data_IF_136388359561
#
_entry.id   IF_136388359561
#
_cell.length_a   1.000
_cell.length_b   1.000
_cell.length_c   1.000
_cell.angle_alpha   90.00
_cell.angle_beta   90.00
_cell.angle_gamma   90.00
#
_symmetry.space_group_name_H-M   'P 1'
#
loop_
_entity.id
_entity.type
_entity.pdbx_description
1 polymer ?
#
# COMPACT_ATOMS: atom_id res chain seq x y z
N UNK A 1 4.99 4.00 -18.62
CA UNK A 1 5.55 3.46 -17.35
C UNK A 1 4.15 1.88 -17.13
N UNK A 2 5.11 1.05 -16.46
CA UNK A 2 4.51 -0.14 -16.18
C UNK A 2 4.72 -0.57 -14.98
N UNK A 3 3.47 -0.62 -14.05
CA UNK A 3 3.36 -0.91 -12.42
C UNK A 3 2.68 -2.10 -12.36
N UNK A 4 3.53 -3.10 -11.58
CA UNK A 4 3.27 -4.30 -10.99
C UNK A 4 2.64 -3.83 -9.49
N UNK A 5 1.15 -4.43 -9.36
CA UNK A 5 0.49 -4.07 -7.81
C UNK A 5 0.46 -5.77 -7.29
N UNK A 6 0.64 -5.69 -5.91
CA UNK A 6 0.86 -7.02 -5.31
C UNK A 6 0.09 -6.36 -4.15
N UNK A 7 -0.37 -7.87 -3.56
CA UNK A 7 -1.22 -7.76 -2.08
C UNK A 7 -1.77 -9.07 -1.30
N UNK A 8 -1.30 -9.27 0.35
CA UNK A 8 -2.44 -10.33 0.94
C UNK A 8 -1.91 -11.39 0.64
N UNK A 9 -1.18 -12.46 -1.02
CA UNK A 9 -0.57 -13.43 -0.89
C UNK A 9 0.75 -13.16 -2.10
N UNK A 10 2.13 -14.28 -1.61
CA UNK A 10 2.68 -14.30 -2.40
C UNK A 10 2.96 -14.77 -2.66
N UNK A 11 3.17 -14.28 -4.88
CA UNK A 11 2.62 -15.33 -5.81
C UNK A 11 4.25 -16.42 -5.93
N UNK A 12 3.59 -17.50 -5.76
CA UNK A 12 4.67 -18.08 -6.61
C UNK A 12 5.26 -18.20 -7.83
N UNK A 13 4.94 -17.51 -8.66
CA UNK A 13 5.60 -17.23 -10.28
C UNK A 13 6.72 -16.28 -9.71
N UNK A 14 6.19 -15.56 -9.23
CA UNK A 14 7.03 -13.92 -8.51
C UNK A 14 8.24 -14.47 -7.80
N UNK A 15 8.06 -15.30 -6.96
CA UNK A 15 9.27 -15.81 -5.67
C UNK A 15 9.90 -17.15 -6.29
N UNK A 16 8.92 -18.25 -6.13
CA UNK A 16 9.51 -19.99 -6.07
C UNK A 16 9.83 -20.37 -6.92
N UNK A 17 9.38 -20.08 -8.21
CA UNK A 17 9.70 -19.62 -10.00
C UNK A 17 9.88 -18.76 -10.30
N UNK A 18 10.37 -17.84 -9.85
CA UNK A 18 11.58 -16.98 -10.58
C UNK A 18 12.21 -17.38 -11.59
N UNK A 19 12.46 -16.61 -13.03
CA UNK A 19 13.40 -16.68 -13.96
C UNK A 19 13.80 -15.11 -14.10
N UNK A 20 15.35 -15.38 -14.09
CA UNK A 20 15.34 -13.97 -14.60
C UNK A 20 14.83 -13.34 -15.72
N UNK A 21 15.00 -12.08 -15.64
CA UNK A 21 14.29 -10.91 -16.80
C UNK A 21 12.71 -11.28 -16.71
N UNK A 22 12.34 -11.68 -15.71
CA UNK A 22 10.75 -11.69 -15.80
C UNK A 22 10.10 -10.31 -15.65
N UNK A 23 10.59 -9.40 -14.43
CA UNK A 23 10.29 -7.92 -13.96
C UNK A 23 11.30 -7.27 -14.85
N UNK A 24 11.80 -7.61 -15.71
CA UNK A 24 12.34 -6.40 -16.86
C UNK A 24 11.67 -5.21 -17.00
N UNK A 25 10.57 -5.57 -17.45
CA UNK A 25 9.73 -4.37 -18.24
C UNK A 25 8.97 -3.66 -17.03
N UNK A 26 8.60 -4.21 -15.92
CA UNK A 26 8.65 -3.57 -14.74
C UNK A 26 9.38 -1.76 -14.15
N UNK A 27 8.46 -0.84 -14.14
CA UNK A 27 9.27 0.28 -14.10
C UNK A 27 9.12 0.58 -12.17
N UNK A 28 7.84 0.09 -11.87
CA UNK A 28 7.70 0.34 -10.13
C UNK A 28 6.77 -1.09 -9.83
N UNK A 29 6.73 -0.82 -8.36
CA UNK A 29 6.59 -2.34 -7.75
C UNK A 29 5.38 -1.50 -6.45
N UNK A 30 4.69 -2.21 -6.21
CA UNK A 30 3.51 -1.65 -5.43
C UNK A 30 3.03 -2.39 -4.71
N UNK A 31 3.25 -2.59 -3.53
CA UNK A 31 2.24 -3.68 -2.29
C UNK A 31 1.16 -2.77 -1.86
N UNK A 32 0.25 -3.24 -1.60
CA UNK A 32 -1.18 -2.78 -0.93
C UNK A 32 -0.96 -3.31 0.47
N UNK A 33 0.06 -4.39 1.28
CA UNK A 33 0.22 -4.63 2.04
C UNK A 33 0.07 -6.11 2.42
N UNK A 34 0.11 -6.67 3.55
CA UNK A 34 -0.49 -8.43 4.38
C UNK A 34 0.53 -9.21 3.30
N UNK A 35 2.08 -8.71 2.90
CA UNK A 35 3.04 -9.91 2.35
C UNK A 35 3.94 -9.99 3.61
N UNK A 36 4.61 -10.79 3.08
CA UNK A 36 6.22 -10.96 4.59
C UNK A 36 7.30 -10.27 3.72
N UNK A 37 8.09 -8.93 4.67
CA UNK A 37 8.84 -8.23 4.52
C UNK A 37 10.22 -9.01 3.66
N UNK A 38 10.68 -10.08 3.91
CA UNK A 38 11.41 -11.04 3.03
C UNK A 38 11.22 -10.89 1.33
N UNK A 39 9.96 -11.29 1.33
CA UNK A 39 9.07 -11.29 -0.50
C UNK A 39 9.41 -10.18 -0.93
N UNK A 40 8.51 -9.17 0.09
CA UNK A 40 9.36 -7.60 -1.33
C UNK A 40 11.05 -7.27 -0.97
N UNK A 41 11.25 -7.33 -0.09
CA UNK A 41 12.79 -7.37 -0.16
C UNK A 41 13.53 -8.01 -1.33
N UNK A 42 12.94 -9.56 -1.39
CA UNK A 42 13.42 -10.52 -2.61
C UNK A 42 13.22 -9.63 -3.76
N UNK A 43 11.88 -9.23 -4.05
CA UNK A 43 11.54 -8.17 -5.51
C UNK A 43 12.11 -6.73 -5.73
N UNK A 44 12.83 -6.53 -4.77
CA UNK A 44 12.85 -5.01 -5.00
C UNK A 44 14.77 -5.25 -5.49
N UNK A 45 15.35 -6.19 -4.99
CA UNK A 45 16.26 -6.70 -5.43
C UNK A 45 16.39 -7.40 -6.91
N UNK A 46 15.48 -8.26 -6.96
CA UNK A 46 15.69 -8.95 -8.44
C UNK A 46 14.94 -8.38 -9.43
N UNK A 47 13.99 -7.31 -9.48
CA UNK A 47 13.83 -6.33 -10.38
C UNK A 47 15.09 -5.01 -10.50
N UNK A 48 15.45 -4.91 -8.98
CA UNK A 48 16.17 -3.33 -9.05
C UNK A 48 15.53 -2.40 -9.63
N UNK A 49 14.51 -1.97 -9.09
CA UNK A 49 13.29 -1.03 -9.10
C UNK A 49 12.92 -0.88 -7.99
N UNK A 50 12.06 0.77 -8.01
CA UNK A 50 11.50 0.89 -6.96
C UNK A 50 10.34 0.30 -6.04
N UNK A 51 10.05 0.05 -5.26
CA UNK A 51 9.43 -1.02 -4.60
C UNK A 51 8.47 0.58 -3.19
N UNK A 52 7.47 0.71 -3.48
CA UNK A 52 6.34 1.25 -2.86
C UNK A 52 5.15 0.08 -1.54
N UNK A 53 5.48 0.40 -0.49
CA UNK A 53 3.90 -0.44 0.12
C UNK A 53 3.31 0.64 1.45
N UNK A 54 2.46 0.20 1.73
CA UNK A 54 1.43 0.16 2.99
C UNK A 54 1.87 -0.60 3.78
N UNK A 55 1.25 -1.05 5.33
CA UNK A 55 1.09 -1.49 5.57
C UNK A 55 -0.14 -2.21 5.73
N UNK A 56 -0.34 -3.95 5.67
CA UNK A 56 -1.54 -4.29 5.88
C UNK A 56 -1.90 -4.69 7.08
N UNK A 57 -3.23 -5.76 7.72
CA UNK A 57 -3.55 -5.24 8.78
C UNK A 57 -2.62 -6.62 9.74
N UNK A 58 -2.01 -7.60 8.99
CA UNK A 58 -1.39 -9.02 9.22
C UNK A 58 -0.01 -8.30 9.30
N UNK A 59 0.79 -6.83 8.61
CA UNK A 59 2.10 -6.96 9.11
C UNK A 59 2.63 -6.26 10.07
N UNK A 60 1.86 -6.70 11.32
CA UNK A 60 2.73 -6.48 12.87
C UNK A 60 4.29 -6.80 12.84
N UNK A 61 4.62 -7.51 12.19
CA UNK A 61 5.99 -8.28 12.14
C UNK A 61 7.11 -7.40 11.63
N UNK A 62 6.41 -6.18 10.70
CA UNK A 62 6.78 -5.12 10.31
C UNK A 62 7.42 -4.08 11.43
N UNK A 63 6.92 -4.50 12.56
CA UNK A 63 7.39 -3.18 13.55
C UNK A 63 8.73 -3.91 14.32
N UNK A 64 9.39 -5.18 13.86
CA UNK A 64 10.32 -5.64 14.08
C UNK A 64 11.76 -5.34 13.11
N UNK A 65 11.42 -6.06 11.60
CA UNK A 65 11.66 -6.02 10.60
C UNK A 65 10.71 -5.30 9.45
N UNK A 66 11.24 -4.14 9.00
CA UNK A 66 10.24 -3.50 8.09
C UNK A 66 11.06 -4.15 6.82
N UNK A 67 10.23 -4.08 5.44
CA UNK A 67 10.86 -4.63 4.70
C UNK A 67 11.87 -3.63 3.67
N UNK A 68 13.16 -4.63 3.88
CA UNK A 68 14.82 -3.48 3.53
C UNK A 68 14.50 -3.14 1.88
N UNK A 69 15.08 -1.87 1.49
CA UNK A 69 14.98 -1.73 0.04
C UNK A 69 14.11 -1.02 -0.33
N UNK A 70 12.83 -1.14 0.28
CA UNK A 70 11.76 -0.40 0.02
C UNK A 70 11.09 0.57 0.34
N UNK A 71 10.09 1.68 0.15
CA UNK A 71 9.89 3.06 0.74
C UNK A 71 8.51 2.08 1.13
N UNK A 72 8.51 2.77 2.44
CA UNK A 72 7.21 3.36 3.37
C UNK A 72 6.38 4.28 2.84
N UNK A 73 5.52 4.33 2.03
CA UNK A 73 4.45 5.31 1.34
C UNK A 73 3.45 5.69 2.51
N UNK A 74 3.49 5.05 3.69
CA UNK A 74 1.96 4.79 4.81
C UNK A 74 2.05 6.24 5.44
N UNK A 75 0.74 6.55 4.82
CA UNK A 75 0.06 8.00 5.95
C UNK A 75 1.08 9.12 5.39
N UNK A 76 1.45 9.11 3.63
CA UNK A 76 2.30 9.88 2.78
C UNK A 76 2.05 10.34 1.82
N UNK A 77 2.49 11.42 1.10
CA UNK A 77 2.07 11.45 -0.65
C UNK A 77 3.79 11.38 -0.77
N UNK A 78 3.96 10.71 -2.19
CA UNK A 78 5.01 10.29 -2.96
C UNK A 78 5.35 10.55 -4.15
N UNK A 79 5.97 11.34 -4.98
CA UNK A 79 6.10 11.71 -6.25
C UNK A 79 7.19 10.99 -6.66
N UNK A 80 6.78 10.13 -7.51
CA UNK A 80 7.59 9.36 -8.73
C UNK A 80 7.67 9.32 -10.06
N UNK A 81 8.44 10.07 -10.42
CA UNK A 81 8.49 10.58 -12.26
C UNK A 81 7.49 11.40 -12.76
N UNK A 82 7.18 12.10 -11.52
CA UNK A 82 6.01 12.99 -11.94
C UNK A 82 4.48 11.97 -11.34
N UNK A 83 4.71 10.48 -11.00
CA UNK A 83 2.95 10.61 -10.66
C UNK A 83 2.97 10.38 -9.00
N UNK A 84 1.48 11.26 -8.44
CA UNK A 84 1.60 11.12 -7.05
C UNK A 84 1.13 10.26 -6.27
N UNK A 85 1.33 9.94 -5.24
CA UNK A 85 1.24 8.27 -4.86
C UNK A 85 0.72 8.94 -2.95
N UNK A 86 -0.41 8.79 -3.01
CA UNK A 86 -0.89 8.62 -1.35
C UNK A 86 -1.03 7.30 -0.89
N UNK A 87 -0.17 6.90 0.19
CA UNK A 87 -0.25 5.68 0.76
C UNK A 87 -1.11 5.77 2.17
N UNK A 88 -1.95 5.06 2.21
CA UNK A 88 -2.88 4.52 4.02
C UNK A 88 -3.48 3.09 3.59
N UNK A 89 -2.49 2.58 4.64
CA UNK A 89 -2.33 1.27 4.83
C UNK A 89 -3.66 0.99 6.00
N UNK A 90 -3.62 -0.33 6.59
CA UNK A 90 -4.58 -0.82 7.42
C UNK A 90 -5.58 -1.02 7.28
N UNK A 91 -6.68 -1.85 8.05
CA UNK A 91 -8.11 -2.20 7.92
C UNK A 91 -8.50 -1.74 8.88
N UNK A 92 -10.03 -1.55 8.37
CA UNK A 92 -10.87 -1.41 9.38
C UNK A 92 -10.92 -1.90 11.21
N UNK A 93 -11.23 -1.12 11.76
CA UNK A 93 -11.01 -2.17 13.12
C UNK A 93 -11.89 -2.96 13.78
N UNK A 94 -11.68 -3.80 14.06
CA UNK A 94 -12.04 -5.16 14.51
C UNK A 94 -11.30 -5.35 16.22
N UNK A 95 -10.51 -4.98 16.56
CA UNK A 95 -9.57 -5.65 17.68
C UNK A 95 -8.64 -4.48 17.55
N UNK A 96 -7.55 -4.80 19.02
CA UNK A 96 -6.52 -3.74 18.99
C UNK A 96 -5.62 -3.95 18.44
N UNK A 97 -5.08 -3.88 17.22
CA UNK A 97 -3.73 -3.86 16.66
C UNK A 97 -3.38 -2.46 15.91
N UNK A 98 -2.18 -2.49 15.85
CA UNK A 98 -1.65 -1.42 15.52
C UNK A 98 -1.78 -0.46 13.85
N UNK A 99 -2.32 -1.57 13.25
CA UNK A 99 -2.71 -1.54 11.85
C UNK A 99 -4.39 -1.53 11.71
N UNK A 100 -5.16 -1.04 12.44
CA UNK A 100 -6.14 -1.22 12.86
C UNK A 100 -6.85 0.59 12.86
N UNK A 101 -7.99 0.68 12.15
CA UNK A 101 -8.67 2.24 12.39
C UNK A 101 -10.13 2.29 12.14
N UNK A 102 -10.53 3.28 13.01
CA UNK A 102 -11.67 3.93 12.89
C UNK A 102 -12.20 4.28 11.84
N UNK A 103 -13.06 4.78 11.06
CA UNK A 103 -13.29 5.91 10.40
C UNK A 103 -12.90 7.04 10.77
N UNK A 104 -12.67 7.37 11.93
CA UNK A 104 -12.91 8.49 12.51
C UNK A 104 -11.15 8.79 12.63
N UNK A 105 -10.60 7.50 12.83
CA UNK A 105 -8.84 7.36 12.97
C UNK A 105 -8.12 7.59 11.68
N UNK A 106 -9.15 6.60 10.45
CA UNK A 106 -8.35 6.96 9.41
C UNK A 106 -8.97 8.49 8.45
N UNK A 107 -10.15 8.72 8.57
CA UNK A 107 -10.16 10.54 8.40
C UNK A 107 -8.95 11.92 8.98
N UNK A 108 -8.52 11.48 10.24
CA UNK A 108 -7.58 11.82 10.72
C UNK A 108 -6.39 11.64 10.69
N UNK A 109 -6.15 10.47 9.71
CA UNK A 109 -4.54 10.61 8.77
C UNK A 109 -4.69 11.09 7.58
N UNK A 110 -5.99 11.28 7.23
CA UNK A 110 -6.68 11.93 5.58
C UNK A 110 -5.91 13.19 5.75
N UNK A 111 -6.89 14.12 6.96
CA UNK A 111 -6.74 15.08 7.30
C UNK A 111 -5.06 15.66 7.61
N UNK A 112 -4.44 14.36 7.64
CA UNK A 112 -2.62 15.10 7.97
C UNK A 112 -2.13 14.92 6.32
N UNK A 113 -2.01 14.60 5.55
CA UNK A 113 -1.92 14.69 4.59
C UNK A 113 -2.23 15.77 3.38
N UNK A 114 -3.67 16.15 3.77
CA UNK A 114 -3.86 17.40 3.31
C UNK A 114 -3.11 18.76 2.56
N UNK A 115 -1.87 18.94 3.64
CA UNK A 115 -1.09 19.99 3.38
C UNK A 115 -0.27 19.38 2.21
N UNK A 116 0.36 18.33 1.97
CA UNK A 116 1.08 17.17 1.00
C UNK A 116 0.39 17.13 -0.38
N UNK A 117 -1.22 16.78 -0.35
CA UNK A 117 -1.92 16.67 -1.41
C UNK A 117 -2.37 18.35 -2.02
N UNK A 118 -1.92 19.67 -0.98
CA UNK A 118 -2.26 20.65 -1.50
C UNK A 118 -1.13 21.08 -2.48
N UNK A 119 0.25 20.71 -1.64
CA UNK A 119 1.16 21.15 -2.44
C UNK A 119 1.24 20.17 -3.41
N UNK A 120 1.32 19.18 -3.37
CA UNK A 120 1.21 18.27 -4.91
C UNK A 120 0.41 18.38 -5.97
N UNK A 121 -0.84 19.59 -5.39
CA UNK A 121 -2.12 19.16 -6.50
C UNK A 121 -2.71 18.15 -6.89
N UNK A 122 -2.99 17.97 -5.78
CA UNK A 122 -3.71 16.07 -5.69
C UNK A 122 -2.95 15.07 -6.04
N UNK A 123 -3.66 13.61 -5.83
CA UNK A 123 -3.12 12.82 -6.42
C UNK A 123 -3.49 11.90 -7.55
N UNK A 124 -2.86 10.97 -8.21
CA UNK A 124 -2.98 9.93 -9.29
C UNK A 124 -2.80 8.72 -8.81
N UNK A 125 -2.46 8.28 -7.43
CA UNK A 125 -2.72 6.93 -7.13
C UNK A 125 -2.90 6.81 -5.69
N UNK A 126 -3.84 6.35 -5.30
CA UNK A 126 -4.17 6.15 -4.38
C UNK A 126 -4.02 4.21 -3.78
N UNK A 127 -3.04 4.44 -2.40
CA UNK A 127 -2.58 3.30 -2.21
C UNK A 127 -3.51 2.86 -1.14
N UNK A 128 -4.42 1.84 -0.90
CA UNK A 128 -4.69 1.79 0.30
C UNK A 128 -4.47 0.02 0.15
N UNK A 129 -4.40 -0.44 1.43
CA UNK A 129 -4.88 -2.08 2.12
C UNK A 129 -6.21 -2.26 2.13
N UNK A 130 -7.54 -1.54 3.19
CA UNK A 130 -8.29 -1.68 3.34
C UNK A 130 -9.32 -1.14 1.51
N UNK A 131 -10.39 -1.37 1.32
CA UNK A 131 -11.06 -0.51 0.33
C UNK A 131 -11.47 0.70 0.26
N UNK A 132 -12.01 1.14 -0.32
CA UNK A 132 -13.15 2.09 -0.46
C UNK A 132 -14.01 1.84 -0.67
N UNK A 133 -15.45 3.29 0.54
CA UNK A 133 -16.75 2.04 0.28
C UNK A 133 -17.24 2.36 -1.33
N UNK A 134 -18.01 1.25 -0.99
CA UNK A 134 -18.68 0.90 -2.35
C UNK A 134 -17.50 0.57 -3.33
N UNK A 135 -16.42 0.32 -3.26
CA UNK A 135 -15.02 -0.19 -4.26
C UNK A 135 -14.79 -1.32 -4.00
N UNK A 136 -15.34 -2.73 -3.57
CA UNK A 136 -14.73 -3.74 -3.88
C UNK A 136 -14.74 -4.38 -2.10
N UNK A 137 -15.29 -3.51 -1.27
CA UNK A 137 -15.56 -3.98 -0.25
C UNK A 137 -16.60 -5.24 -0.13
N UNK A 138 -16.76 -5.74 1.32
CA UNK A 138 -17.82 -7.10 1.40
C UNK A 138 -18.07 -6.80 2.77
N UNK A 139 -19.27 -7.43 2.87
CA UNK A 139 -20.10 -7.20 4.31
C UNK A 139 -19.70 -8.02 5.14
N UNK A 140 -18.40 -7.95 5.47
CA UNK A 140 -17.45 -8.22 6.79
C UNK A 140 -16.27 -7.83 7.35
N UNK A 141 -16.49 -7.66 8.18
CA UNK A 141 -15.91 -6.08 9.02
C UNK A 141 -14.58 -5.70 8.26
N UNK A 142 -13.72 -6.54 8.27
CA UNK A 142 -12.18 -6.15 7.87
C UNK A 142 -12.33 -5.82 6.51
N UNK A 143 -12.99 -6.25 5.74
CA UNK A 143 -12.96 -5.91 3.94
C UNK A 143 -14.23 -4.86 4.02
N UNK A 144 -14.95 -3.93 5.16
CA UNK A 144 -15.25 -3.15 5.05
C UNK A 144 -14.95 -1.44 4.84
N UNK A 145 -15.47 -1.19 3.80
CA UNK A 145 -14.46 0.16 2.96
C UNK A 145 -14.65 1.54 4.13
N UNK A 146 -13.67 2.18 3.71
CA UNK A 146 -13.26 3.63 4.25
C UNK A 146 -14.31 4.75 3.39
N UNK A 147 -15.31 5.51 3.92
CA UNK A 147 -16.35 6.17 3.87
C UNK A 147 -15.01 7.21 3.16
N UNK A 148 -14.78 7.74 4.20
CA UNK A 148 -13.43 8.74 4.04
C UNK A 148 -12.52 8.52 2.78
N UNK A 149 -12.06 7.19 2.09
CA UNK A 149 -11.17 7.58 0.98
C UNK A 149 -11.77 8.01 0.08
N UNK A 150 -13.39 7.91 -0.20
CA UNK A 150 -14.28 9.05 -1.37
C UNK A 150 -13.61 10.23 -1.57
N UNK A 151 -13.38 11.13 -0.65
CA UNK A 151 -12.68 12.23 -0.44
C UNK A 151 -11.50 12.92 -1.21
N UNK A 152 -10.74 11.58 -1.35
CA UNK A 152 -9.26 11.51 -1.96
C UNK A 152 -9.42 11.59 -3.42
N UNK A 153 -10.90 10.53 -3.73
CA UNK A 153 -11.43 10.01 -5.67
C UNK A 153 -11.66 11.27 -6.11
N UNK A 154 -12.60 12.12 -5.64
CA UNK A 154 -13.25 13.31 -6.33
C UNK A 154 -12.21 14.57 -6.53
#
# INVERSE_FOLDING_TARGET
MKILVISDQVDPYLYDYYTPNKLKDIDLIISCGDLPARYLEFLVTVANKPLFYVHGNHDTAYLRHAPEGCVDIDGRVYEYKGLRIAGLGGCMKYNDSPFMYTESEMQKRINKLKPSLWISKGVDILVTHAPAEGYGDLDDLPHTGYACFNDLLE
#
